data_IF_214336804098
#
_entry.id   IF_214336804098
#
_cell.length_a   1.000
_cell.length_b   1.000
_cell.length_c   1.000
_cell.angle_alpha   90.00
_cell.angle_beta   90.00
_cell.angle_gamma   90.00
#
_symmetry.space_group_name_H-M   'P 1'
#
loop_
_entity.id
_entity.type
_entity.pdbx_description
1 polymer ?
#
# COMPACT_ATOMS: atom_id res chain seq x y z
N UNK A 1 -18.66 -44.56 47.31
CA UNK A 1 -17.85 -43.10 46.70
C UNK A 1 -17.80 -42.14 47.70
N UNK A 2 -16.84 -42.09 48.48
CA UNK A 2 -16.74 -40.81 49.65
C UNK A 2 -16.98 -39.43 49.42
N UNK A 3 -17.12 -38.82 50.03
CA UNK A 3 -17.24 -37.39 50.33
C UNK A 3 -16.03 -36.58 49.49
N UNK A 4 -14.72 -37.07 50.16
CA UNK A 4 -13.83 -36.66 48.77
C UNK A 4 -13.79 -37.01 48.11
N UNK A 5 -13.63 -38.48 47.33
CA UNK A 5 -13.44 -38.38 46.03
C UNK A 5 -14.47 -37.46 45.18
N UNK A 6 -15.59 -37.09 45.32
CA UNK A 6 -16.56 -36.28 44.80
C UNK A 6 -15.89 -35.11 44.85
N UNK A 7 -15.64 -34.38 45.81
CA UNK A 7 -14.80 -32.99 45.98
C UNK A 7 -13.86 -32.71 45.57
N UNK A 8 -12.54 -34.06 45.09
CA UNK A 8 -11.53 -33.80 44.29
C UNK A 8 -12.34 -34.26 42.93
N UNK A 9 -12.57 -34.81 42.18
CA UNK A 9 -13.60 -34.81 40.83
C UNK A 9 -14.46 -33.00 40.47
N UNK A 10 -14.60 -32.64 41.29
CA UNK A 10 -15.34 -31.17 41.23
C UNK A 10 -13.98 -30.00 41.31
N UNK A 11 -12.96 -30.56 42.47
CA UNK A 11 -11.89 -29.53 41.70
C UNK A 11 -11.39 -29.53 40.98
N UNK A 12 -10.89 -30.57 40.40
CA UNK A 12 -10.30 -31.39 38.68
C UNK A 12 -10.57 -30.69 36.99
N UNK A 13 -12.27 -30.69 37.81
CA UNK A 13 -13.05 -30.49 36.73
C UNK A 13 -13.24 -28.55 36.52
N UNK A 14 -13.42 -27.70 37.72
CA UNK A 14 -13.25 -26.40 37.92
C UNK A 14 -11.61 -25.83 37.51
N UNK A 15 -10.82 -27.27 37.62
CA UNK A 15 -9.28 -26.42 37.10
C UNK A 15 -8.93 -26.41 36.03
N UNK A 16 -10.12 -27.47 35.13
CA UNK A 16 -9.15 -27.27 33.95
C UNK A 16 -10.50 -26.57 33.32
N UNK A 17 -11.26 -26.27 33.84
CA UNK A 17 -12.40 -25.06 33.31
C UNK A 17 -11.63 -23.85 33.42
N UNK A 18 -10.95 -23.21 34.48
CA UNK A 18 -10.28 -22.29 34.17
C UNK A 18 -8.66 -22.34 32.92
N UNK A 19 -8.26 -23.29 32.97
CA UNK A 19 -7.31 -23.63 32.09
C UNK A 19 -7.74 -23.39 30.79
N UNK A 20 -8.80 -24.29 30.27
CA UNK A 20 -9.25 -23.93 28.93
C UNK A 20 -9.50 -22.42 28.53
N UNK A 21 -10.36 -21.55 29.69
CA UNK A 21 -10.59 -20.16 29.65
C UNK A 21 -9.35 -19.36 29.13
N UNK A 22 -8.17 -19.45 29.87
CA UNK A 22 -7.00 -18.67 30.07
C UNK A 22 -6.21 -19.29 28.77
N UNK A 23 -6.77 -20.72 28.08
CA UNK A 23 -5.87 -21.06 26.93
C UNK A 23 -6.70 -20.43 25.85
N UNK A 24 -7.62 -20.16 25.86
CA UNK A 24 -8.71 -19.51 24.71
C UNK A 24 -8.25 -17.78 24.77
N UNK A 25 -8.27 -17.08 26.22
CA UNK A 25 -8.09 -15.74 26.38
C UNK A 25 -6.23 -15.60 25.76
N UNK A 26 -5.48 -16.38 25.89
CA UNK A 26 -3.48 -16.43 25.06
C UNK A 26 -4.13 -16.59 23.06
N UNK A 27 -5.01 -17.64 23.26
CA UNK A 27 -5.13 -17.38 21.90
C UNK A 27 -5.86 -16.33 20.96
N UNK A 28 -6.65 -16.18 21.86
CA UNK A 28 -7.41 -14.21 21.37
C UNK A 28 -5.92 -13.48 21.46
N UNK A 29 -5.38 -13.00 22.39
CA UNK A 29 -4.53 -11.90 22.50
C UNK A 29 -3.44 -12.05 21.32
N UNK A 30 -2.78 -13.64 21.10
CA UNK A 30 -1.94 -14.06 20.32
C UNK A 30 -2.82 -13.62 18.50
N UNK A 31 -3.86 -13.94 17.92
CA UNK A 31 -4.68 -13.79 17.07
C UNK A 31 -4.85 -12.20 16.93
N UNK A 32 -5.26 -11.47 17.97
CA UNK A 32 -5.23 -9.61 17.72
C UNK A 32 -3.44 -8.85 18.09
N UNK A 33 -2.51 -9.62 18.21
CA UNK A 33 -1.00 -9.33 17.96
C UNK A 33 -0.71 -9.03 16.60
N UNK A 34 -1.48 -11.04 16.12
CA UNK A 34 -0.83 -10.88 14.60
C UNK A 34 -1.86 -9.81 13.89
N UNK A 35 -2.63 -9.88 14.12
CA UNK A 35 -3.83 -8.85 13.05
C UNK A 35 -2.89 -7.61 13.24
N UNK A 36 -2.97 -7.03 14.10
CA UNK A 36 -2.34 -5.28 14.19
C UNK A 36 -0.84 -5.65 13.52
N UNK A 37 -0.25 -6.76 13.68
CA UNK A 37 1.16 -6.97 12.64
C UNK A 37 1.01 -6.60 11.06
N UNK A 38 0.03 -7.51 10.96
CA UNK A 38 -0.34 -7.69 9.79
C UNK A 38 -0.90 -5.94 9.63
N UNK A 39 -1.46 -5.40 9.67
CA UNK A 39 -1.70 -3.79 9.75
C UNK A 39 -0.95 -2.96 9.32
N UNK A 40 -0.06 -2.87 10.70
CA UNK A 40 1.28 -2.45 10.91
C UNK A 40 1.76 -2.57 9.27
N UNK A 41 2.03 -3.78 9.17
CA UNK A 41 3.10 -3.88 7.55
C UNK A 41 2.36 -3.78 6.42
N UNK A 42 1.17 -3.66 6.56
CA UNK A 42 0.20 -3.36 4.82
C UNK A 42 0.19 -1.48 5.31
N UNK A 43 -0.15 -1.15 6.27
CA UNK A 43 -0.22 0.30 6.31
C UNK A 43 0.86 0.99 6.62
N UNK A 44 1.82 0.44 6.98
CA UNK A 44 3.09 1.45 7.40
C UNK A 44 3.93 1.96 5.71
N UNK A 45 4.06 3.41 5.54
CA UNK A 45 4.82 3.87 4.54
C UNK A 45 6.06 4.05 4.68
N UNK A 46 7.00 3.07 3.23
CA UNK A 46 8.56 2.47 3.55
C UNK A 46 9.14 4.02 2.69
N UNK A 47 8.88 4.57 2.28
CA UNK A 47 9.49 5.76 1.38
C UNK A 47 8.45 6.75 0.95
N UNK A 48 8.62 8.05 0.89
CA UNK A 48 7.86 8.79 0.41
C UNK A 48 8.97 10.14 -0.65
N UNK A 49 8.44 10.50 -1.80
CA UNK A 49 9.39 11.40 -2.41
C UNK A 49 8.71 12.16 -3.76
N UNK A 50 8.84 13.00 -4.42
CA UNK A 50 8.60 13.39 -5.65
C UNK A 50 9.18 13.04 -6.38
N UNK A 51 8.08 13.36 -7.99
CA UNK A 51 8.81 12.61 -9.48
C UNK A 51 8.55 13.66 -10.06
N UNK A 52 9.35 14.23 -10.88
CA UNK A 52 8.34 15.00 -11.91
C UNK A 52 8.68 14.51 -13.24
N UNK A 53 7.71 14.75 -14.37
CA UNK A 53 7.73 14.75 -15.69
C UNK A 53 6.74 15.01 -16.48
N UNK A 54 5.83 13.82 -17.42
CA UNK A 54 4.69 14.24 -17.84
C UNK A 54 4.02 12.88 -18.51
N UNK A 55 2.99 13.31 -17.60
CA UNK A 55 1.85 12.22 -17.67
C UNK A 55 1.76 11.44 -19.46
N UNK A 56 1.87 10.25 -19.55
CA UNK A 56 1.77 9.48 -20.45
C UNK A 56 0.63 8.74 -20.89
N UNK A 57 0.31 8.62 -20.08
CA UNK A 57 -1.27 7.35 -19.81
C UNK A 57 -1.73 7.61 -18.61
N UNK A 58 -3.07 7.62 -18.82
CA UNK A 58 -3.53 7.29 -17.03
C UNK A 58 -4.70 6.29 -17.54
N UNK A 59 -5.11 5.46 -16.40
CA UNK A 59 -6.16 4.04 -17.14
C UNK A 59 -6.89 4.09 -15.58
N UNK A 60 -8.30 3.76 -15.66
CA UNK A 60 -8.72 2.74 -14.93
C UNK A 60 -8.98 1.90 -14.65
N UNK A 61 -8.14 1.07 -14.20
CA UNK A 61 -7.91 -0.60 -14.31
C UNK A 61 -8.63 -1.49 -12.61
N UNK A 62 -9.03 -2.38 -13.14
CA UNK A 62 -9.77 -3.47 -12.12
C UNK A 62 -11.18 -4.26 -12.28
N UNK A 63 -11.12 -5.63 -11.98
CA UNK A 63 -12.09 -6.23 -12.20
C UNK A 63 -13.23 -6.07 -11.07
N UNK A 64 -12.77 -6.20 -9.78
CA UNK A 64 -13.89 -5.86 -8.50
C UNK A 64 -13.20 -4.56 -7.60
N UNK A 65 -11.82 -4.33 -7.94
CA UNK A 65 -11.64 -2.94 -7.19
C UNK A 65 -11.01 -2.53 -7.95
N UNK A 66 -11.67 -0.93 -8.43
CA UNK A 66 -11.12 -0.30 -9.74
C UNK A 66 -9.90 1.17 -9.20
N UNK A 67 -8.71 0.87 -9.59
CA UNK A 67 -7.98 1.64 -8.94
C UNK A 67 -7.36 2.43 -10.45
N UNK A 68 -6.58 3.54 -9.89
CA UNK A 68 -6.40 4.66 -10.86
C UNK A 68 -4.88 4.34 -11.07
N UNK A 69 -4.32 3.86 -12.70
CA UNK A 69 -2.99 3.34 -12.81
C UNK A 69 -2.31 4.61 -13.78
N UNK A 70 -0.83 5.20 -13.72
CA UNK A 70 -0.83 5.98 -14.80
C UNK A 70 0.43 5.64 -15.02
N UNK A 71 1.27 6.37 -16.09
CA UNK A 71 2.53 6.44 -16.65
C UNK A 71 3.22 7.54 -16.36
N UNK A 72 4.36 7.68 -15.88
CA UNK A 72 4.95 8.84 -15.73
C UNK A 72 6.08 8.69 -16.60
N UNK A 73 6.48 9.71 -17.73
CA UNK A 73 7.73 10.14 -18.65
C UNK A 73 8.42 10.96 -18.01
N UNK A 74 9.53 10.01 -17.39
CA UNK A 74 10.66 10.79 -17.06
C UNK A 74 11.48 11.61 -17.72
N UNK A 75 11.86 12.86 -17.66
CA UNK A 75 13.32 12.93 -18.73
C UNK A 75 14.70 12.67 -18.12
N UNK A 76 14.71 11.89 -19.06
CA UNK A 76 16.53 10.80 -18.56
C UNK A 76 17.15 11.51 -19.53
N UNK A 77 18.32 11.95 -19.16
CA UNK A 77 19.96 11.80 -19.58
C UNK A 77 20.73 10.79 -19.76
N UNK A 78 20.77 9.98 -20.30
CA UNK A 78 22.03 9.29 -20.33
C UNK A 78 23.04 9.67 -21.35
N UNK A 79 24.39 10.34 -19.84
CA UNK A 79 25.42 10.46 -20.16
C UNK A 79 26.03 9.51 -21.12
N UNK A 80 26.09 9.24 -22.56
CA UNK A 80 26.95 8.55 -23.28
C UNK A 80 28.68 8.71 -23.16
N UNK A 81 29.52 8.04 -23.44
CA UNK A 81 30.93 8.16 -22.40
C UNK A 81 31.45 9.34 -23.54
N UNK A 82 30.92 9.70 -24.94
CA UNK A 82 31.44 10.27 -26.01
C UNK A 82 30.97 11.93 -25.79
N UNK A 83 30.73 12.31 -25.03
CA UNK A 83 30.23 14.03 -25.02
C UNK A 83 28.42 14.30 -26.12
N UNK A 84 28.19 12.93 -26.78
CA UNK A 84 27.11 13.40 -27.48
C UNK A 84 25.84 13.08 -26.52
N UNK A 85 25.23 14.04 -26.21
CA UNK A 85 24.23 13.96 -25.44
C UNK A 85 23.20 13.18 -25.97
N UNK A 86 23.02 11.95 -26.04
CA UNK A 86 21.74 11.07 -26.68
C UNK A 86 20.80 11.29 -25.46
N UNK A 87 19.59 11.97 -25.74
CA UNK A 87 18.24 12.00 -25.08
C UNK A 87 17.59 10.47 -25.32
N UNK A 88 18.31 9.76 -25.08
CA UNK A 88 17.40 8.28 -24.84
C UNK A 88 16.08 8.35 -24.03
N UNK A 89 15.07 8.14 -25.76
CA UNK A 89 13.40 7.77 -24.74
C UNK A 89 13.51 7.96 -22.55
N UNK A 90 12.83 8.67 -22.20
CA UNK A 90 12.94 8.81 -20.93
C UNK A 90 12.42 7.66 -20.00
N UNK A 91 12.99 7.47 -19.19
CA UNK A 91 12.25 6.19 -18.22
C UNK A 91 11.07 6.53 -17.73
N UNK A 92 10.04 5.48 -17.80
CA UNK A 92 8.26 5.43 -17.65
C UNK A 92 8.74 5.14 -16.36
N UNK A 93 8.21 5.61 -15.33
CA UNK A 93 7.54 5.22 -14.35
C UNK A 93 5.93 5.00 -13.82
N UNK A 94 6.06 3.98 -13.35
CA UNK A 94 4.32 3.50 -13.20
C UNK A 94 4.01 3.89 -11.65
N UNK A 95 2.56 4.56 -11.90
CA UNK A 95 1.90 4.49 -10.19
C UNK A 95 0.70 4.27 -10.45
N UNK A 96 0.17 3.94 -9.14
CA UNK A 96 -1.20 4.42 -8.68
C UNK A 96 -1.44 5.33 -7.79
N UNK A 97 -2.93 5.77 -7.88
CA UNK A 97 -3.20 6.53 -7.83
C UNK A 97 -4.37 6.10 -6.11
N UNK A 98 -4.48 6.75 -5.20
CA UNK A 98 -4.83 6.14 -3.66
C UNK A 98 -6.43 6.75 -3.96
N UNK A 99 -7.25 5.68 -3.34
CA UNK A 99 -8.54 5.28 -3.57
C UNK A 99 -9.34 6.99 -2.82
N UNK A 100 -10.17 7.15 -3.58
CA UNK A 100 -10.68 8.63 -2.84
C UNK A 100 -9.90 10.02 -2.98
N UNK A 101 -8.42 9.83 -3.68
CA UNK A 101 -8.47 11.27 -4.40
C UNK A 101 -8.78 11.28 -5.62
N UNK A 102 -9.91 11.78 -5.90
CA UNK A 102 -10.51 12.85 -6.67
C UNK A 102 -10.01 13.53 -7.40
N UNK A 103 -9.33 14.76 -6.81
CA UNK A 103 -8.99 15.66 -7.03
C UNK A 103 -7.87 15.85 -7.72
N UNK A 104 -6.81 14.72 -7.08
CA UNK A 104 -5.56 14.61 -8.03
C UNK A 104 -6.07 13.19 -9.19
N UNK A 105 -6.67 12.30 -9.35
CA UNK A 105 -7.32 12.04 -10.22
C UNK A 105 -7.50 12.99 -12.01
N UNK A 106 -8.26 14.41 -11.40
CA UNK A 106 -8.71 15.18 -12.10
C UNK A 106 -7.38 16.30 -12.66
N UNK A 107 -6.77 16.54 -11.34
CA UNK A 107 -4.65 17.07 -12.06
C UNK A 107 -4.45 16.27 -13.26
N UNK A 108 -4.30 14.98 -12.91
CA UNK A 108 -3.65 13.89 -13.73
C UNK A 108 -4.32 13.81 -14.85
N UNK A 109 -5.86 14.15 -15.12
CA UNK A 109 -6.22 14.12 -16.28
C UNK A 109 -5.82 15.41 -17.11
N UNK A 110 -5.81 16.66 -16.94
CA UNK A 110 -5.88 17.64 -16.90
C UNK A 110 -4.32 18.34 -17.42
N UNK A 111 -3.10 17.00 -16.58
CA UNK A 111 -2.28 16.95 -16.85
C UNK A 111 -1.66 16.31 -18.13
N UNK A 112 -2.39 14.97 -18.54
CA UNK A 112 -2.53 14.22 -19.49
C UNK A 112 -2.78 15.43 -21.01
N UNK A 113 -3.84 15.98 -20.91
CA UNK A 113 -4.81 16.14 -22.43
C UNK A 113 -4.45 17.62 -22.46
N UNK A 114 -3.67 18.12 -21.70
CA UNK A 114 -2.59 19.77 -21.90
C UNK A 114 -1.21 19.14 -21.99
N UNK A 115 -0.68 17.93 -21.88
CA UNK A 115 0.61 17.49 -22.14
C UNK A 115 1.81 18.74 -20.77
N UNK A 116 1.05 18.77 -19.83
CA UNK A 116 1.69 19.63 -18.98
C UNK A 116 3.02 18.81 -17.92
N UNK A 117 4.25 19.98 -17.78
CA UNK A 117 5.06 18.66 -17.15
C UNK A 117 4.43 18.91 -15.24
N UNK A 118 4.18 18.18 -14.26
CA UNK A 118 3.62 17.59 -13.48
C UNK A 118 4.90 17.55 -12.54
N UNK A 119 5.03 17.54 -11.09
CA UNK A 119 5.68 16.54 -10.28
C UNK A 119 4.35 16.18 -9.59
N UNK A 120 4.77 14.94 -9.16
CA UNK A 120 4.01 13.94 -8.25
C UNK A 120 4.23 13.55 -6.69
N UNK A 121 3.67 14.06 -5.81
CA UNK A 121 4.08 13.68 -4.48
C UNK A 121 3.55 11.25 -4.59
N UNK A 122 4.47 11.22 -4.26
CA UNK A 122 4.05 9.84 -3.78
C UNK A 122 4.57 8.92 -2.95
N UNK A 123 3.79 7.86 -1.85
CA UNK A 123 3.99 7.19 -0.91
C UNK A 123 4.33 6.03 -1.25
N UNK A 124 5.54 5.35 -1.12
CA UNK A 124 6.13 3.96 -1.32
C UNK A 124 5.59 3.12 -0.78
N UNK A 125 4.51 2.27 -0.44
CA UNK A 125 4.60 1.02 0.57
C UNK A 125 5.38 -0.38 0.57
N UNK A 126 5.46 -1.41 1.71
CA UNK A 126 6.31 -2.33 1.89
C UNK A 126 5.79 -3.37 0.37
N UNK A 127 5.12 -3.42 0.68
CA UNK A 127 4.09 -4.00 -0.36
C UNK A 127 2.74 -4.10 -1.07
N UNK A 128 3.05 -4.34 -2.89
CA UNK A 128 1.84 -4.32 -3.52
C UNK A 128 0.80 -5.09 -3.34
N UNK A 129 -0.32 -4.80 -3.39
CA UNK A 129 -1.87 -5.46 -3.26
C UNK A 129 -2.85 -4.96 -4.17
N UNK A 130 -3.31 -5.91 -4.90
CA UNK A 130 -4.51 -5.49 -6.20
C UNK A 130 -5.69 -4.51 -5.56
N UNK A 131 -5.56 -4.71 -4.27
CA UNK A 131 -7.23 -4.31 -4.00
C UNK A 131 -7.00 -2.96 -4.12
N UNK A 132 -5.26 -2.06 -4.09
CA UNK A 132 -5.14 -0.73 -3.57
C UNK A 132 -4.42 -0.45 -4.91
N UNK A 133 -3.99 -1.40 -5.72
CA UNK A 133 -3.09 -0.71 -6.71
C UNK A 133 -2.49 -1.89 -7.52
N UNK A 134 -2.21 -1.69 -9.09
CA UNK A 134 -1.05 -2.16 -9.47
C UNK A 134 0.55 -2.46 -9.35
N UNK A 135 0.78 -0.88 -8.68
CA UNK A 135 2.08 -0.24 -8.43
C UNK A 135 1.88 -0.21 -6.72
N UNK A 136 3.31 -0.50 -5.97
CA UNK A 136 4.12 0.04 -4.77
C UNK A 136 3.80 1.96 -4.44
N UNK A 137 3.77 2.20 -5.81
CA UNK A 137 3.91 3.99 -5.53
C UNK A 137 2.43 4.39 -5.28
N UNK A 138 1.85 5.25 -4.49
CA UNK A 138 0.94 5.67 -4.68
C UNK A 138 0.83 7.56 -4.69
N UNK A 139 0.09 8.40 -5.37
CA UNK A 139 -0.42 9.34 -5.64
C UNK A 139 -0.97 9.50 -4.62
N UNK A 140 -0.66 10.97 -3.93
CA UNK A 140 -1.22 11.59 -3.22
C UNK A 140 -1.47 13.41 -3.44
N UNK A 141 -0.50 13.73 -4.35
CA UNK A 141 -0.53 14.82 -4.36
C UNK A 141 -0.27 15.29 -5.89
N UNK A 142 -0.84 16.02 -6.73
CA UNK A 142 0.49 16.80 -8.19
C UNK A 142 0.22 18.30 -7.93
N UNK A 143 1.05 18.73 -8.98
CA UNK A 143 1.71 20.16 -8.29
C UNK A 143 1.81 20.49 -10.04
N UNK A 144 1.42 21.25 -11.11
CA UNK A 144 1.59 21.58 -12.13
C UNK A 144 2.79 22.31 -12.16
N UNK A 145 3.69 22.50 -13.00
CA UNK A 145 4.69 23.31 -12.67
C UNK A 145 4.36 24.45 -14.31
N UNK A 146 4.26 25.61 -14.36
CA UNK A 146 4.34 26.36 -15.43
C UNK A 146 5.53 26.48 -16.15
#
# INVERSE_FOLDING_TARGET
MSIQEYQEGLKSKVASWHLGRKLIWAGVIVLLFFIAYAAFYIYYPYSEGTRTGYIRKLSHKGMVFKTWEGELQMPGITSAADGNQMVTGGNIWLFSVKRGEDEVVKGLQEAEATNQRVTLHYVQYLKQFQWRGETVYFIDKVTKQN
#
